data_IF_698132392693
#
_entry.id   IF_698132392693
#
_cell.length_a   1.000
_cell.length_b   1.000
_cell.length_c   1.000
_cell.angle_alpha   90.00
_cell.angle_beta   90.00
_cell.angle_gamma   90.00
#
_symmetry.space_group_name_H-M   'P 1'
#
loop_
_entity.id
_entity.type
_entity.pdbx_description
1 polymer ?
#
# COMPACT_ATOMS: atom_id res chain seq x y z
N UNK A 1 26.17 0.61 -51.04
CA UNK A 1 25.28 -0.22 -50.46
C UNK A 1 24.28 -0.33 -49.30
N UNK A 2 25.40 0.74 -48.39
CA UNK A 2 25.25 0.81 -47.30
C UNK A 2 23.87 2.14 -46.64
N UNK A 3 23.43 2.80 -47.59
CA UNK A 3 22.13 3.70 -46.92
C UNK A 3 21.06 2.89 -47.27
N UNK A 4 20.64 1.87 -48.17
CA UNK A 4 19.76 1.00 -48.36
C UNK A 4 19.53 0.49 -46.84
N UNK A 5 20.55 -0.31 -46.50
CA UNK A 5 20.27 -0.89 -45.32
C UNK A 5 19.85 -0.49 -44.01
N UNK A 6 20.18 1.05 -43.50
CA UNK A 6 20.24 1.62 -42.59
C UNK A 6 19.11 2.50 -42.99
N UNK A 7 18.26 2.67 -44.35
CA UNK A 7 16.85 2.76 -44.33
C UNK A 7 15.71 1.81 -43.78
N UNK A 8 16.28 0.64 -44.87
CA UNK A 8 15.27 -0.74 -43.57
C UNK A 8 15.30 -0.74 -42.26
N UNK A 9 16.53 -0.59 -42.01
CA UNK A 9 16.44 -0.68 -40.06
C UNK A 9 15.66 0.36 -39.71
N UNK A 10 15.75 1.76 -40.14
CA UNK A 10 14.48 2.63 -39.55
C UNK A 10 13.32 2.47 -40.05
N UNK A 11 12.59 2.10 -40.66
CA UNK A 11 11.20 1.51 -41.42
C UNK A 11 11.10 0.32 -40.22
N UNK A 12 11.90 -0.42 -40.27
CA UNK A 12 11.91 -1.12 -39.24
C UNK A 12 11.61 -1.18 -37.88
N UNK A 13 12.16 -0.47 -37.18
CA UNK A 13 12.30 0.14 -35.85
C UNK A 13 10.85 0.83 -35.81
N UNK A 14 10.31 1.83 -36.77
CA UNK A 14 9.63 2.20 -36.81
C UNK A 14 8.03 1.49 -36.89
N UNK A 15 8.24 0.44 -37.67
CA UNK A 15 6.81 -0.50 -37.41
C UNK A 15 7.14 -1.36 -36.28
N UNK A 16 7.60 -1.66 -35.45
CA UNK A 16 7.83 -2.14 -34.18
C UNK A 16 7.61 -1.38 -32.94
N UNK A 17 7.42 0.17 -33.36
CA UNK A 17 7.21 1.20 -32.29
C UNK A 17 5.74 1.52 -32.49
N UNK A 18 5.26 1.64 -33.53
CA UNK A 18 4.05 1.58 -33.81
C UNK A 18 3.23 0.65 -33.31
N UNK A 19 3.63 -0.75 -33.56
CA UNK A 19 2.82 -1.64 -33.36
C UNK A 19 2.88 -1.89 -31.69
N UNK A 20 4.21 -1.52 -31.05
CA UNK A 20 4.05 -1.66 -29.71
C UNK A 20 2.98 -0.48 -29.00
N UNK A 21 2.45 0.27 -29.86
CA UNK A 21 1.81 1.96 -29.44
C UNK A 21 0.48 1.56 -29.63
N UNK A 22 -0.20 0.60 -30.53
CA UNK A 22 -1.35 0.37 -31.30
C UNK A 22 -1.88 -0.74 -29.87
N UNK A 23 -0.88 -1.69 -29.87
CA UNK A 23 -1.39 -3.03 -28.79
C UNK A 23 -1.19 -3.12 -27.52
N UNK A 24 0.02 -2.35 -26.74
CA UNK A 24 0.29 -2.12 -25.45
C UNK A 24 0.58 -0.78 -24.84
N UNK A 25 0.19 0.32 -25.73
CA UNK A 25 -0.57 1.53 -24.72
C UNK A 25 -2.16 1.43 -24.67
N UNK A 26 -2.44 1.47 -23.51
CA UNK A 26 -4.07 1.83 -23.42
C UNK A 26 -4.14 3.17 -23.27
N UNK A 27 -5.62 3.47 -23.78
CA UNK A 27 -6.12 4.53 -24.33
C UNK A 27 -6.02 5.39 -23.40
N UNK A 28 -5.56 6.59 -23.51
CA UNK A 28 -5.35 7.73 -22.62
C UNK A 28 -6.67 8.51 -22.57
N UNK A 29 -7.70 8.29 -21.68
CA UNK A 29 -9.36 8.48 -21.60
C UNK A 29 -9.12 10.52 -21.49
N UNK A 30 -8.83 11.32 -22.59
CA UNK A 30 -8.78 12.46 -22.44
C UNK A 30 -9.78 12.91 -22.06
N UNK A 31 -9.92 13.18 -20.66
CA UNK A 31 -11.11 14.12 -19.91
C UNK A 31 -10.84 15.33 -19.97
N UNK A 32 -12.49 15.65 -21.16
CA UNK A 32 -11.83 17.16 -20.95
C UNK A 32 -12.75 18.37 -20.17
N UNK A 33 -12.44 19.09 -20.29
CA UNK A 33 -12.34 20.07 -18.83
C UNK A 33 -13.24 20.68 -18.75
N UNK A 34 -14.53 20.69 -17.83
CA UNK A 34 -15.44 20.98 -17.39
C UNK A 34 -15.13 22.70 -16.66
N UNK A 35 -15.41 24.14 -17.53
CA UNK A 35 -15.48 25.07 -16.83
C UNK A 35 -16.76 25.38 -15.76
N UNK A 36 -16.18 25.55 -14.50
CA UNK A 36 -17.17 26.57 -13.72
C UNK A 36 -16.10 27.22 -12.87
N UNK A 37 -16.44 28.51 -12.32
CA UNK A 37 -15.25 29.55 -11.80
C UNK A 37 -16.24 29.48 -10.68
N UNK A 38 -15.34 29.67 -9.46
CA UNK A 38 -15.17 31.45 -9.11
C UNK A 38 -14.46 30.96 -6.95
N UNK A 39 -13.25 31.90 -7.53
CA UNK A 39 -12.63 32.99 -6.55
C UNK A 39 -12.35 32.38 -5.04
N UNK A 40 -11.05 32.98 -5.15
CA UNK A 40 -10.05 33.28 -3.96
C UNK A 40 -9.23 32.38 -2.65
N UNK A 41 -8.30 32.99 -2.64
CA UNK A 41 -6.87 33.39 -2.99
C UNK A 41 -6.11 32.51 -1.54
N UNK A 42 -4.79 32.62 -2.17
CA UNK A 42 -3.32 32.39 -1.70
C UNK A 42 -2.81 30.98 -1.20
N UNK A 43 -2.50 31.01 -2.37
CA UNK A 43 -0.82 30.61 -2.14
C UNK A 43 -0.37 29.40 -1.42
N UNK A 44 -0.16 28.01 -2.01
CA UNK A 44 1.11 27.51 -2.26
C UNK A 44 1.35 26.33 -3.00
N UNK A 45 2.54 26.64 -4.31
CA UNK A 45 2.86 25.92 -5.25
C UNK A 45 3.07 24.36 -4.54
N UNK A 46 2.60 23.47 -5.03
CA UNK A 46 2.86 21.67 -4.88
C UNK A 46 1.80 21.24 -5.76
N UNK A 47 2.17 20.89 -7.14
CA UNK A 47 1.75 20.08 -8.02
C UNK A 47 0.46 19.10 -6.77
N UNK A 48 -0.92 19.58 -6.67
CA UNK A 48 -1.92 18.35 -6.16
C UNK A 48 -2.76 17.79 -7.41
N UNK A 49 -2.30 16.60 -6.92
CA UNK A 49 -3.26 15.46 -7.24
C UNK A 49 -4.46 15.34 -7.53
N UNK A 50 -5.33 16.09 -8.18
CA UNK A 50 -6.82 16.01 -8.16
C UNK A 50 -7.13 14.28 -8.05
N UNK A 51 -7.75 13.74 -7.43
CA UNK A 51 -9.00 12.83 -7.25
C UNK A 51 -8.64 12.04 -5.99
N UNK A 52 -7.86 12.43 -4.67
CA UNK A 52 -8.06 11.49 -3.52
C UNK A 52 -8.98 12.21 -3.00
N UNK A 53 -9.88 11.22 -2.73
CA UNK A 53 -11.49 11.21 -1.78
C UNK A 53 -10.75 11.84 -0.71
N UNK A 54 -10.66 12.51 0.00
CA UNK A 54 -10.54 12.42 1.44
C UNK A 54 -10.65 11.64 2.13
N UNK A 55 -9.97 10.65 2.45
CA UNK A 55 -9.89 9.69 3.29
C UNK A 55 -9.96 10.36 4.73
N UNK A 56 -10.55 10.55 5.67
CA UNK A 56 -10.34 10.94 6.87
C UNK A 56 -9.10 10.43 7.45
N UNK A 57 -7.70 10.80 7.31
CA UNK A 57 -6.88 10.22 8.10
C UNK A 57 -6.21 10.56 9.62
N UNK A 58 -6.55 9.22 9.86
CA UNK A 58 -6.55 9.40 12.13
C UNK A 58 -5.52 8.89 12.19
N UNK A 59 -5.02 9.69 13.61
CA UNK A 59 -3.40 9.73 13.74
C UNK A 59 -3.22 7.89 13.97
N UNK A 60 -1.96 6.99 14.15
CA UNK A 60 -1.74 6.33 14.34
C UNK A 60 -1.72 5.60 15.53
N UNK A 61 -1.97 6.54 16.37
CA UNK A 61 -2.82 5.80 17.79
C UNK A 61 -4.19 5.76 18.25
N UNK A 62 -5.28 6.67 17.44
CA UNK A 62 -6.34 5.95 17.28
C UNK A 62 -6.83 4.93 16.41
N UNK A 63 -5.81 4.65 14.75
CA UNK A 63 -5.79 3.72 14.01
C UNK A 63 -5.82 2.13 15.06
N UNK A 64 -4.30 2.56 15.56
CA UNK A 64 -4.50 0.97 16.76
C UNK A 64 -5.00 0.78 17.70
N UNK A 65 -6.43 1.68 17.80
CA UNK A 65 -7.09 1.29 19.22
C UNK A 65 -8.72 0.85 18.95
N UNK A 66 -8.91 1.16 17.36
CA UNK A 66 -10.19 0.91 16.67
C UNK A 66 -10.48 -0.19 16.64
N UNK A 67 -9.07 -1.51 16.62
CA UNK A 67 -9.63 -2.60 16.25
C UNK A 67 -8.44 -3.37 17.17
N UNK A 68 -9.37 -4.61 18.14
CA UNK A 68 -8.36 -5.73 18.63
C UNK A 68 -7.55 -6.29 18.08
N UNK A 69 -5.78 -6.03 19.12
CA UNK A 69 -4.93 -6.49 18.33
C UNK A 69 -4.16 -7.90 19.27
N UNK A 70 -2.84 -8.11 18.44
CA UNK A 70 -2.12 -8.89 19.56
C UNK A 70 -1.13 -8.34 19.02
N UNK A 71 -0.79 -8.57 20.33
CA UNK A 71 1.44 -7.83 20.64
C UNK A 71 2.14 -8.50 19.86
N UNK A 72 2.97 -8.16 19.09
CA UNK A 72 4.40 -8.82 18.58
C UNK A 72 5.17 -7.72 18.94
N UNK A 73 6.22 -8.56 19.73
CA UNK A 73 7.75 -7.95 20.24
C UNK A 73 8.65 -8.84 20.01
N UNK A 74 10.20 -8.61 19.88
CA UNK A 74 11.75 -9.20 20.15
C UNK A 74 12.27 -8.19 20.70
N UNK A 75 13.86 -8.79 20.54
CA UNK A 75 14.62 -7.79 20.70
C UNK A 75 14.89 -6.42 19.94
N UNK A 76 14.81 -6.78 18.77
CA UNK A 76 14.52 -5.79 17.75
C UNK A 76 13.37 -5.15 17.10
N UNK A 77 12.36 -5.28 17.25
CA UNK A 77 11.16 -4.68 17.09
C UNK A 77 10.50 -5.07 18.06
N UNK A 78 8.96 -4.12 17.98
CA UNK A 78 8.00 -4.09 18.57
C UNK A 78 6.56 -3.37 18.22
N UNK A 79 5.76 -4.27 18.37
CA UNK A 79 4.29 -3.49 17.33
C UNK A 79 3.02 -4.44 17.62
N UNK A 80 1.96 -4.80 17.23
CA UNK A 80 0.93 -5.24 17.35
C UNK A 80 0.36 -6.01 15.46
N UNK A 81 -0.58 -6.71 15.49
CA UNK A 81 -1.26 -7.51 14.43
C UNK A 81 -2.72 -6.77 14.21
N UNK A 82 -3.42 -6.57 13.99
CA UNK A 82 -4.73 -6.45 13.85
C UNK A 82 -5.40 -7.46 13.61
N UNK A 83 -6.28 -7.60 14.73
CA UNK A 83 -7.43 -9.29 14.74
C UNK A 83 -8.52 -9.22 13.20
N UNK A 84 -8.74 -7.73 12.82
CA UNK A 84 -9.68 -7.93 11.74
C UNK A 84 -8.54 -7.69 10.44
N UNK A 85 -9.03 -8.81 9.60
CA UNK A 85 -8.57 -9.53 8.62
C UNK A 85 -7.14 -9.60 8.76
N UNK A 86 -6.56 -10.01 9.99
CA UNK A 86 -5.04 -10.55 10.39
C UNK A 86 -4.23 -9.54 9.35
N UNK A 87 -4.11 -8.49 9.95
CA UNK A 87 -3.29 -7.41 8.87
C UNK A 87 -2.15 -6.95 10.02
N UNK A 88 -0.91 -7.01 9.57
CA UNK A 88 0.52 -6.51 9.88
C UNK A 88 0.79 -5.59 9.78
N UNK A 89 0.33 -4.20 10.51
CA UNK A 89 0.17 -3.13 10.21
C UNK A 89 1.30 -1.81 11.29
N UNK A 90 1.46 -2.57 12.27
CA UNK A 90 1.96 -1.70 13.44
C UNK A 90 3.13 -2.55 13.49
N UNK A 91 4.35 -1.93 13.34
CA UNK A 91 5.69 -2.64 13.71
C UNK A 91 6.79 -1.05 13.78
N UNK A 92 7.58 -1.12 15.08
CA UNK A 92 8.09 -0.15 15.43
C UNK A 92 10.10 -0.63 15.93
N UNK A 93 11.02 0.01 15.04
CA UNK A 93 12.42 -0.94 15.31
C UNK A 93 13.03 -0.39 16.40
N UNK A 94 13.40 -1.31 17.54
CA UNK A 94 13.68 -0.66 18.75
C UNK A 94 14.77 0.03 18.50
N UNK A 95 15.89 -0.39 18.27
CA UNK A 95 16.91 -0.14 17.99
C UNK A 95 18.03 0.97 16.90
N UNK A 96 16.66 1.06 16.22
CA UNK A 96 16.89 2.42 14.66
C UNK A 96 15.89 3.88 15.62
N UNK A 97 16.68 5.09 15.41
CA UNK A 97 16.28 6.26 15.65
C UNK A 97 15.64 6.72 14.70
N UNK A 98 15.24 7.70 13.60
CA UNK A 98 14.64 8.33 13.37
C UNK A 98 15.95 9.27 12.61
N UNK A 99 16.34 9.83 13.52
CA UNK A 99 17.48 10.90 13.23
C UNK A 99 18.44 10.69 14.68
N UNK A 100 19.80 11.26 14.32
CA UNK A 100 20.57 10.63 15.26
C UNK A 100 20.57 11.20 16.72
N UNK A 101 20.02 12.45 16.78
CA UNK A 101 19.38 12.99 17.93
C UNK A 101 17.89 13.18 18.29
N UNK A 102 17.39 11.81 17.87
CA UNK A 102 16.18 11.97 18.18
C UNK A 102 15.67 10.89 19.22
N UNK A 103 14.68 11.38 19.77
CA UNK A 103 14.58 9.70 20.86
C UNK A 103 13.17 9.00 20.15
N UNK A 104 12.65 9.49 18.99
CA UNK A 104 11.96 9.28 17.81
C UNK A 104 12.28 7.79 17.16
N UNK A 105 11.51 6.75 17.86
CA UNK A 105 11.91 5.27 16.73
C UNK A 105 11.60 5.52 15.08
N UNK A 106 12.23 4.78 14.12
CA UNK A 106 11.44 4.40 12.90
C UNK A 106 10.63 3.22 13.13
N UNK A 107 9.34 4.08 12.44
CA UNK A 107 8.20 3.29 12.37
C UNK A 107 8.63 2.24 10.67
N UNK A 108 8.10 1.33 10.63
CA UNK A 108 7.98 1.14 9.83
C UNK A 108 6.63 0.38 8.88
N UNK A 109 5.93 -0.53 9.81
CA UNK A 109 4.41 -0.70 9.13
C UNK A 109 3.27 0.77 10.48
N UNK A 110 2.39 1.05 9.09
CA UNK A 110 1.43 2.12 10.08
C UNK A 110 0.54 1.52 9.57
N UNK A 111 -0.47 1.68 10.65
CA UNK A 111 -1.68 1.15 10.40
C UNK A 111 -2.51 1.78 9.23
N UNK A 112 -3.62 1.19 8.44
CA UNK A 112 -4.64 0.83 7.63
C UNK A 112 -5.33 2.13 8.08
N UNK A 113 -5.66 2.84 7.45
CA UNK A 113 -6.09 4.87 7.38
C UNK A 113 -5.44 5.35 8.32
N UNK A 114 -4.50 5.37 8.71
CA UNK A 114 -3.78 6.29 9.30
C UNK A 114 -2.91 7.33 8.56
N UNK A 115 -2.04 8.55 8.46
CA UNK A 115 -1.60 9.06 7.92
C UNK A 115 -0.09 8.24 7.67
N UNK A 116 0.46 8.49 6.61
CA UNK A 116 0.98 7.53 5.67
C UNK A 116 1.09 6.30 6.26
N UNK A 117 -0.12 5.27 6.09
CA UNK A 117 -0.31 4.04 5.88
C UNK A 117 0.59 2.95 5.02
N UNK A 118 1.37 1.98 5.87
CA UNK A 118 1.76 1.20 5.60
C UNK A 118 2.02 -0.14 5.83
N UNK A 119 1.54 -0.80 5.18
CA UNK A 119 0.60 -2.62 6.04
C UNK A 119 0.98 -3.86 5.21
N UNK A 120 1.15 -4.81 5.80
CA UNK A 120 1.48 -6.16 5.42
C UNK A 120 -0.39 -6.69 5.58
N UNK A 121 -1.25 -7.02 3.84
CA UNK A 121 -2.34 -7.56 4.31
C UNK A 121 -1.92 -8.91 3.32
N UNK A 122 -2.89 -10.28 3.98
CA UNK A 122 -2.99 -11.60 3.34
C UNK A 122 -4.14 -11.54 2.82
N UNK A 123 -4.26 -12.18 1.78
CA UNK A 123 -5.47 -12.63 1.08
C UNK A 123 -5.36 -14.14 0.68
N UNK A 124 -6.70 -14.67 0.65
CA UNK A 124 -6.89 -15.87 0.41
C UNK A 124 -8.09 -16.20 -1.33
N UNK A 125 -7.31 -16.58 -1.98
CA UNK A 125 -7.78 -16.76 -3.41
C UNK A 125 -8.59 -18.47 -3.24
N UNK A 126 -10.21 -18.68 -3.86
CA UNK A 126 -10.43 -19.61 -4.37
C UNK A 126 -9.88 -20.42 -5.93
N UNK A 127 -8.89 -21.66 -5.99
CA UNK A 127 -8.30 -22.41 -6.96
C UNK A 127 -9.33 -23.02 -7.46
N UNK A 128 -10.04 -23.12 -8.73
CA UNK A 128 -10.72 -23.91 -9.59
C UNK A 128 -12.32 -23.78 -9.58
N UNK A 129 -13.03 -24.81 -10.17
CA UNK A 129 -14.54 -24.60 -9.37
C UNK A 129 -15.15 -24.70 -7.95
N UNK A 130 -14.49 -24.82 -7.09
CA UNK A 130 -14.46 -25.11 -5.77
C UNK A 130 -15.11 -23.32 -5.06
N UNK A 131 -16.68 -24.04 -4.72
CA UNK A 131 -17.11 -22.64 -3.72
C UNK A 131 -16.60 -22.74 -2.20
N UNK A 132 -15.41 -21.72 -1.86
CA UNK A 132 -15.20 -22.13 -0.69
C UNK A 132 -15.44 -20.74 0.07
N UNK A 133 -16.14 -20.91 1.05
CA UNK A 133 -16.01 -19.41 2.11
C UNK A 133 -14.74 -19.15 2.66
N UNK A 134 -14.24 -18.21 1.93
CA UNK A 134 -12.70 -17.43 2.44
C UNK A 134 -12.95 -16.48 3.24
N UNK A 135 -12.09 -16.13 4.08
CA UNK A 135 -11.70 -15.32 5.18
C UNK A 135 -11.52 -13.67 3.92
N UNK A 136 -12.31 -12.83 4.33
CA UNK A 136 -12.17 -11.54 3.74
C UNK A 136 -11.48 -10.59 4.55
N UNK A 137 -11.14 -9.40 3.87
CA UNK A 137 -9.79 -8.31 4.50
C UNK A 137 -10.97 -7.55 5.94
N UNK A 138 -12.17 -8.07 6.11
CA UNK A 138 -12.95 -7.58 7.37
C UNK A 138 -13.33 -8.20 8.17
N UNK A 139 -12.30 -10.11 8.06
CA UNK A 139 -12.71 -10.66 8.96
C UNK A 139 -12.37 -10.93 10.02
N UNK A 140 -12.97 -11.11 11.13
CA UNK A 140 -12.69 -11.03 12.70
C UNK A 140 -11.74 -12.58 12.90
N UNK A 141 -10.56 -12.42 13.11
CA UNK A 141 -10.11 -13.45 13.14
C UNK A 141 -9.80 -13.64 15.27
N UNK A 142 -9.73 -14.73 15.72
CA UNK A 142 -9.87 -15.02 17.02
C UNK A 142 -8.19 -15.18 17.47
N UNK A 143 -7.57 -15.20 19.03
CA UNK A 143 -6.25 -15.71 18.65
C UNK A 143 -6.72 -16.99 19.91
N UNK A 144 -5.82 -18.02 19.50
CA UNK A 144 -5.79 -19.42 20.24
C UNK A 144 -4.74 -19.49 20.97
N UNK A 145 -4.51 -19.41 22.12
CA UNK A 145 -3.25 -19.77 22.56
C UNK A 145 -2.74 -18.22 23.41
N UNK A 146 -1.13 -18.10 23.33
CA UNK A 146 -0.83 -16.88 23.78
C UNK A 146 -1.15 -15.59 22.92
N UNK A 147 -1.29 -14.91 23.58
CA UNK A 147 -1.77 -13.35 22.90
C UNK A 147 -0.62 -12.63 22.42
N UNK A 148 0.78 -13.10 22.59
CA UNK A 148 2.53 -12.44 22.67
C UNK A 148 2.46 -13.05 21.15
N UNK A 149 2.93 -12.54 20.28
CA UNK A 149 3.94 -13.60 18.99
C UNK A 149 5.21 -13.07 19.44
N UNK A 150 6.15 -13.97 19.52
CA UNK A 150 7.44 -13.91 19.42
C UNK A 150 8.15 -15.07 18.86
N UNK A 151 9.27 -14.66 18.56
CA UNK A 151 10.06 -15.68 17.71
C UNK A 151 10.20 -17.33 18.50
N UNK A 152 9.54 -17.71 19.74
CA UNK A 152 9.73 -18.48 20.26
C UNK A 152 8.37 -18.91 20.65
N UNK A 153 7.61 -17.95 20.33
CA UNK A 153 6.31 -18.19 20.72
C UNK A 153 4.74 -17.91 19.70
N UNK A 154 4.92 -19.00 18.71
CA UNK A 154 4.24 -18.72 17.87
C UNK A 154 2.44 -18.64 18.04
N UNK A 155 1.63 -17.62 17.12
CA UNK A 155 -0.07 -17.76 17.67
C UNK A 155 -0.74 -18.63 16.61
N UNK A 156 -1.82 -19.28 16.79
CA UNK A 156 -2.36 -19.56 15.56
C UNK A 156 -3.52 -18.41 15.93
N UNK A 157 -4.31 -18.18 14.42
CA UNK A 157 -5.60 -17.51 14.18
C UNK A 157 -6.36 -18.50 13.84
N UNK A 158 -7.76 -17.89 13.81
CA UNK A 158 -8.89 -19.01 13.90
C UNK A 158 -10.31 -18.17 13.21
#
# INVERSE_FOLDING_TARGET
MESRNVLFAIILSSIVLVFWATFFEQPVIDQKPSKNQTTNTQNNNSPSIEGVETKNEITREEAINKTSRIKLENENIKGSISLKGAIIDDIIFKNYKEKLNSESKVTFLNPKNSFNEYYIETGWAAGGNQKAKLPLDNSLWKVRGNQVLTPNNPILLE
#
